data_IF_931359118052
#
_entry.id   IF_931359118052
#
_cell.length_a   1.000
_cell.length_b   1.000
_cell.length_c   1.000
_cell.angle_alpha   90.00
_cell.angle_beta   90.00
_cell.angle_gamma   90.00
#
_symmetry.space_group_name_H-M   'P 1'
#
loop_
_entity.id
_entity.type
_entity.pdbx_description
1 polymer ?
2 polymer ?
3 polymer ?
4 non-polymer ?
#
loop_
_entity_poly.entity_id
_entity_poly.type
_entity_poly.pdbx_seq_one_letter_code
_entity_poly.pdbx_strand_id
2 'polydeoxyribonucleotide' '(DA)(DA)(DA)(DT)(DG)(DT)(DG)(DA)(DT)(DC)(DT)(DA)(DG)(DG)(DT)(DC)(DA)(DC)(DG)(DT)(DG)' ?
3 'polydeoxyribonucleotide' '(DC)(DA)(DC)(DG)(DT)(DG)(DA)(DC)(DC)(DT)(DA)(DG)(DA)(DT)(DC)(DA)(DC)(DA)(DT)(DC)' ?
#
# COMPACT_ATOMS: atom_id res chain seq x y z
N UNK A 1 -21.47 23.34 -8.47
CA UNK A 1 -20.60 24.34 -7.91
C UNK A 1 -19.44 23.60 -7.32
N UNK A 2 -19.63 23.16 -6.09
CA UNK A 2 -18.67 22.30 -5.45
C UNK A 2 -19.28 21.04 -4.93
N UNK A 3 -20.45 20.66 -5.37
CA UNK A 3 -20.92 19.34 -5.12
C UNK A 3 -20.68 18.66 -6.38
N UNK A 4 -20.06 19.40 -7.27
CA UNK A 4 -19.77 18.88 -8.55
C UNK A 4 -18.59 18.03 -8.34
N UNK A 5 -17.71 18.45 -7.46
CA UNK A 5 -16.50 17.72 -7.14
C UNK A 5 -16.79 16.54 -6.20
N UNK A 6 -17.37 16.85 -5.05
CA UNK A 6 -17.73 15.84 -4.06
C UNK A 6 -18.48 14.67 -4.66
N UNK A 7 -19.21 14.93 -5.76
CA UNK A 7 -19.95 13.86 -6.42
C UNK A 7 -18.99 12.81 -6.92
N UNK A 8 -17.80 13.25 -7.30
CA UNK A 8 -16.78 12.35 -7.72
C UNK A 8 -15.89 11.93 -6.56
N UNK A 9 -16.23 12.32 -5.36
CA UNK A 9 -15.54 11.75 -4.24
C UNK A 9 -15.90 10.30 -4.29
N UNK A 10 -14.96 9.44 -3.97
CA UNK A 10 -15.26 8.05 -4.15
C UNK A 10 -16.40 7.68 -3.26
N UNK A 11 -16.36 8.13 -2.04
CA UNK A 11 -17.24 7.59 -1.05
C UNK A 11 -18.66 7.75 -1.47
N UNK A 12 -19.03 8.88 -2.05
CA UNK A 12 -20.38 9.01 -2.53
C UNK A 12 -20.60 8.00 -3.61
N UNK A 13 -19.58 7.86 -4.43
CA UNK A 13 -19.78 7.50 -5.79
C UNK A 13 -20.91 6.50 -5.79
N UNK A 14 -21.79 6.68 -6.75
CA UNK A 14 -23.15 6.15 -6.78
C UNK A 14 -24.05 6.76 -5.72
N UNK A 15 -24.68 5.92 -4.94
CA UNK A 15 -25.15 6.37 -3.67
C UNK A 15 -26.11 7.54 -3.71
N UNK A 16 -27.16 7.48 -4.53
CA UNK A 16 -28.26 8.39 -4.27
C UNK A 16 -27.73 9.81 -4.16
N UNK A 17 -27.27 10.35 -5.29
CA UNK A 17 -26.58 11.64 -5.29
C UNK A 17 -27.52 12.67 -4.69
N UNK A 18 -28.81 12.37 -4.72
CA UNK A 18 -29.78 13.19 -4.01
C UNK A 18 -29.38 13.18 -2.54
N UNK A 19 -28.96 12.03 -2.03
CA UNK A 19 -28.30 12.00 -0.75
C UNK A 19 -27.11 12.91 -0.75
N UNK A 20 -26.26 12.83 -1.75
CA UNK A 20 -24.99 13.50 -1.59
C UNK A 20 -25.31 14.95 -1.34
N UNK A 21 -26.29 15.47 -2.07
CA UNK A 21 -26.55 16.89 -2.06
C UNK A 21 -26.94 17.38 -0.67
N UNK A 22 -27.82 16.64 -0.01
CA UNK A 22 -28.17 16.96 1.36
C UNK A 22 -26.98 16.77 2.26
N UNK A 23 -26.21 15.73 2.05
CA UNK A 23 -25.12 15.58 2.98
C UNK A 23 -24.07 16.65 2.90
N UNK A 24 -23.67 17.04 1.71
CA UNK A 24 -22.56 17.96 1.77
C UNK A 24 -22.75 18.90 2.93
N UNK A 25 -23.95 19.45 3.00
CA UNK A 25 -24.38 20.59 3.79
C UNK A 25 -24.06 20.51 5.27
N UNK A 26 -24.21 19.35 5.87
CA UNK A 26 -23.88 19.23 7.26
C UNK A 26 -22.43 19.53 7.27
N UNK A 27 -21.78 19.02 6.25
CA UNK A 27 -20.36 19.20 6.11
C UNK A 27 -20.06 20.67 5.90
N UNK A 28 -19.09 21.14 6.65
CA UNK A 28 -18.58 22.48 6.48
C UNK A 28 -17.10 22.54 6.19
N UNK A 29 -16.75 23.47 5.33
CA UNK A 29 -15.41 23.48 4.70
C UNK A 29 -14.33 24.10 5.57
N UNK A 30 -13.10 24.04 5.09
CA UNK A 30 -11.95 24.66 5.73
C UNK A 30 -10.99 25.15 4.66
N UNK A 31 -10.31 26.25 4.94
CA UNK A 31 -9.38 26.83 3.98
C UNK A 31 -7.96 26.89 4.53
N UNK A 32 -7.01 26.63 3.64
CA UNK A 32 -5.60 26.58 4.03
C UNK A 32 -4.71 27.34 3.08
N UNK A 33 -3.67 28.00 3.62
CA UNK A 33 -2.70 28.67 2.76
C UNK A 33 -1.81 27.65 2.09
N UNK A 34 -1.01 28.13 1.15
CA UNK A 34 0.01 27.32 0.50
C UNK A 34 1.11 27.05 1.51
N UNK A 35 1.22 25.79 1.94
CA UNK A 35 2.28 25.39 2.82
C UNK A 35 1.81 25.08 4.23
N UNK A 36 0.50 25.04 4.42
CA UNK A 36 -0.03 24.72 5.75
C UNK A 36 0.13 23.23 6.05
N UNK A 37 0.57 22.89 7.25
CA UNK A 37 0.63 21.49 7.67
C UNK A 37 -0.71 21.06 8.25
N UNK A 38 -1.52 20.42 7.42
CA UNK A 38 -2.84 19.96 7.82
C UNK A 38 -2.70 19.05 9.03
N UNK A 39 -1.80 18.08 8.93
CA UNK A 39 -1.50 17.21 10.06
C UNK A 39 -0.11 16.61 9.90
N UNK A 40 0.46 16.13 10.98
CA UNK A 40 1.79 15.56 10.93
C UNK A 40 1.81 14.20 11.60
N UNK A 41 2.82 13.40 11.28
CA UNK A 41 2.94 12.08 11.86
C UNK A 41 3.09 12.12 13.37
N UNK A 42 2.66 11.06 14.03
CA UNK A 42 2.70 11.01 15.48
C UNK A 42 1.44 11.61 16.09
N UNK A 43 1.03 12.76 15.56
CA UNK A 43 -0.16 13.44 16.05
C UNK A 43 -1.37 12.60 15.69
N UNK A 44 -2.31 12.46 16.63
CA UNK A 44 -3.47 11.59 16.47
C UNK A 44 -4.64 12.30 15.80
N UNK A 45 -5.28 11.61 14.87
CA UNK A 45 -6.37 12.20 14.12
C UNK A 45 -7.54 11.28 13.83
N UNK A 46 -8.73 11.83 14.03
CA UNK A 46 -9.95 11.17 13.68
C UNK A 46 -10.70 12.11 12.85
N UNK A 47 -10.11 12.45 11.73
CA UNK A 47 -10.72 13.37 10.78
C UNK A 47 -10.16 13.16 9.38
N UNK A 48 -11.05 12.98 8.39
CA UNK A 48 -10.62 12.83 7.01
C UNK A 48 -11.19 13.94 6.11
N UNK A 49 -10.39 14.38 5.15
CA UNK A 49 -10.73 15.52 4.32
C UNK A 49 -10.89 15.17 2.86
N UNK A 50 -11.89 15.73 2.23
CA UNK A 50 -11.99 15.64 0.78
C UNK A 50 -11.58 16.99 0.17
N UNK A 51 -10.59 16.94 -0.70
CA UNK A 51 -10.09 18.16 -1.31
C UNK A 51 -11.07 18.74 -2.31
N UNK A 52 -11.28 20.06 -2.29
CA UNK A 52 -12.17 20.74 -3.27
C UNK A 52 -11.43 21.55 -4.30
N UNK A 53 -10.24 22.03 -3.95
CA UNK A 53 -9.42 22.77 -4.89
C UNK A 53 -8.02 22.81 -4.33
N UNK A 54 -7.03 22.87 -5.20
CA UNK A 54 -5.66 22.85 -4.77
C UNK A 54 -5.08 21.44 -4.67
N UNK A 55 -3.91 21.35 -4.04
CA UNK A 55 -3.12 20.12 -4.06
C UNK A 55 -2.44 19.93 -2.72
N UNK A 56 -2.45 18.69 -2.23
CA UNK A 56 -1.84 18.34 -0.95
C UNK A 56 -0.84 17.21 -1.15
N UNK A 57 0.32 17.31 -0.52
CA UNK A 57 1.30 16.23 -0.60
C UNK A 57 1.37 15.40 0.70
N UNK A 58 1.29 14.09 0.56
CA UNK A 58 1.47 13.20 1.68
C UNK A 58 2.86 12.69 1.73
N UNK A 59 3.40 12.54 2.92
CA UNK A 59 4.80 12.32 3.09
C UNK A 59 5.17 11.70 4.38
N UNK A 60 6.42 11.31 4.52
CA UNK A 60 7.04 10.85 5.73
C UNK A 60 8.43 11.44 5.82
N UNK A 61 9.00 11.40 7.02
CA UNK A 61 10.31 11.91 7.39
C UNK A 61 10.98 10.87 8.27
N UNK A 62 12.21 10.50 7.97
CA UNK A 62 13.01 9.68 8.88
C UNK A 62 13.59 10.57 9.95
N UNK A 63 14.07 9.98 11.06
CA UNK A 63 14.71 10.79 12.12
C UNK A 63 15.92 11.57 11.61
N UNK A 64 16.53 11.11 10.56
CA UNK A 64 17.65 11.82 10.01
C UNK A 64 17.12 13.07 9.40
N UNK A 65 15.80 13.12 9.24
CA UNK A 65 15.16 14.29 8.67
C UNK A 65 14.91 14.39 7.18
N UNK A 66 15.07 13.32 6.42
CA UNK A 66 14.75 13.35 5.01
C UNK A 66 13.33 12.95 4.73
N UNK A 67 12.65 13.55 3.76
CA UNK A 67 11.29 13.31 3.56
C UNK A 67 11.27 12.66 2.26
N UNK A 68 10.30 11.82 2.15
CA UNK A 68 9.73 11.40 0.88
C UNK A 68 8.28 11.71 0.78
N UNK A 69 7.72 11.77 -0.41
CA UNK A 69 6.30 11.99 -0.58
C UNK A 69 5.64 10.73 -1.13
N UNK A 70 4.57 10.32 -0.48
CA UNK A 70 3.77 9.18 -0.92
C UNK A 70 3.02 9.52 -2.21
N UNK A 71 2.33 10.66 -2.20
CA UNK A 71 1.43 10.96 -3.31
C UNK A 71 0.99 12.43 -3.34
N UNK A 72 0.43 12.83 -4.47
CA UNK A 72 -0.13 14.18 -4.61
C UNK A 72 -1.64 14.09 -4.82
N UNK A 73 -2.39 14.79 -3.99
CA UNK A 73 -3.81 14.71 -4.00
C UNK A 73 -4.40 16.02 -4.42
N UNK A 74 -5.56 16.01 -5.02
CA UNK A 74 -5.99 17.13 -5.78
C UNK A 74 -7.46 17.10 -5.68
N UNK A 75 -8.21 17.87 -6.43
CA UNK A 75 -9.63 17.90 -6.18
C UNK A 75 -10.34 16.58 -6.24
N UNK A 76 -11.22 16.35 -5.26
CA UNK A 76 -12.03 15.14 -5.22
C UNK A 76 -11.26 14.00 -4.60
N UNK A 77 -10.08 14.30 -4.08
CA UNK A 77 -9.24 13.31 -3.47
C UNK A 77 -9.34 13.42 -1.99
N UNK A 78 -9.54 12.31 -1.35
CA UNK A 78 -9.78 12.29 0.04
C UNK A 78 -8.65 11.60 0.73
N UNK A 79 -8.27 12.10 1.90
CA UNK A 79 -7.05 11.76 2.57
C UNK A 79 -7.16 11.79 4.07
N UNK A 80 -6.22 11.17 4.74
CA UNK A 80 -6.20 11.16 6.19
C UNK A 80 -7.29 10.29 6.76
N UNK A 81 -7.65 9.23 6.04
CA UNK A 81 -8.75 8.37 6.47
C UNK A 81 -8.30 7.04 7.07
N UNK A 82 -7.02 6.70 6.90
CA UNK A 82 -6.45 5.52 7.51
C UNK A 82 -6.63 5.50 9.04
N UNK A 83 -6.40 6.64 9.67
CA UNK A 83 -6.59 6.73 11.10
C UNK A 83 -8.08 6.87 11.40
N UNK A 84 -8.90 6.72 10.36
CA UNK A 84 -10.33 6.66 10.57
C UNK A 84 -10.74 5.20 10.59
N UNK A 85 -10.06 4.41 9.77
CA UNK A 85 -10.30 2.99 9.71
C UNK A 85 -9.40 2.26 10.70
N UNK A 86 -8.14 2.63 10.78
CA UNK A 86 -7.30 1.99 11.77
C UNK A 86 -6.87 3.05 12.70
N UNK A 87 -7.51 3.16 13.82
CA UNK A 87 -7.31 4.26 14.71
C UNK A 87 -5.93 4.28 15.25
N UNK A 88 -5.27 5.40 15.14
CA UNK A 88 -3.92 5.49 15.59
C UNK A 88 -3.37 6.79 15.19
N UNK A 89 -2.12 7.05 15.50
CA UNK A 89 -1.43 8.25 15.04
C UNK A 89 -1.35 8.31 13.51
N UNK A 90 -1.37 9.52 12.96
CA UNK A 90 -1.09 9.71 11.54
C UNK A 90 0.22 9.00 11.20
N UNK A 91 0.26 8.33 10.05
CA UNK A 91 1.50 7.67 9.64
C UNK A 91 2.30 8.57 8.72
N UNK A 92 1.68 9.67 8.31
CA UNK A 92 2.30 10.60 7.37
C UNK A 92 1.89 12.02 7.71
N UNK A 93 2.04 12.93 6.74
CA UNK A 93 1.71 14.32 7.00
C UNK A 93 1.18 14.99 5.74
N UNK A 94 0.31 15.98 5.94
CA UNK A 94 -0.37 16.61 4.83
C UNK A 94 -0.05 18.09 4.78
N UNK A 95 0.61 18.50 3.70
CA UNK A 95 1.00 19.88 3.54
C UNK A 95 0.42 20.40 2.23
N UNK A 96 0.45 21.71 2.04
CA UNK A 96 -0.20 22.29 0.88
C UNK A 96 0.78 22.88 -0.12
N UNK A 97 0.41 22.73 -1.36
CA UNK A 97 1.16 23.22 -2.44
C UNK A 97 0.55 24.51 -2.95
N UNK A 98 -0.71 24.73 -2.62
CA UNK A 98 -1.52 25.80 -3.20
C UNK A 98 -2.42 26.43 -2.15
N UNK A 99 -3.45 27.12 -2.61
CA UNK A 99 -4.53 27.48 -1.71
C UNK A 99 -5.47 26.28 -1.80
N UNK A 100 -5.92 25.78 -0.66
CA UNK A 100 -6.75 24.59 -0.65
C UNK A 100 -8.12 24.82 -0.02
N UNK A 101 -9.17 24.41 -0.72
CA UNK A 101 -10.49 24.32 -0.12
C UNK A 101 -10.76 22.85 0.17
N UNK A 102 -11.09 22.53 1.41
CA UNK A 102 -11.29 21.15 1.80
C UNK A 102 -12.47 21.00 2.74
N UNK A 103 -13.27 19.96 2.51
CA UNK A 103 -14.35 19.61 3.44
C UNK A 103 -13.78 18.58 4.40
N UNK A 104 -14.24 18.60 5.64
CA UNK A 104 -13.65 17.75 6.65
C UNK A 104 -14.70 16.98 7.43
N UNK A 105 -14.37 15.75 7.80
CA UNK A 105 -15.31 14.91 8.51
C UNK A 105 -14.59 14.01 9.50
N UNK A 106 -15.24 13.72 10.63
CA UNK A 106 -14.64 12.87 11.64
C UNK A 106 -15.24 11.46 11.64
N UNK A 107 -14.67 10.58 12.46
CA UNK A 107 -15.03 9.16 12.42
C UNK A 107 -16.47 8.89 12.82
N UNK A 108 -16.92 9.51 13.91
CA UNK A 108 -18.28 9.29 14.40
C UNK A 108 -19.32 9.68 13.37
N UNK A 109 -18.99 10.68 12.56
CA UNK A 109 -19.87 11.16 11.50
C UNK A 109 -19.93 10.14 10.36
N UNK A 110 -18.79 9.52 10.07
CA UNK A 110 -18.69 8.58 8.98
C UNK A 110 -19.53 7.35 9.21
N UNK A 111 -19.37 6.74 10.38
CA UNK A 111 -20.15 5.56 10.73
C UNK A 111 -21.65 5.82 10.64
N UNK A 112 -22.05 7.08 10.76
CA UNK A 112 -23.45 7.45 10.57
C UNK A 112 -23.86 7.24 9.11
N UNK A 113 -23.12 7.86 8.20
CA UNK A 113 -23.40 7.75 6.77
C UNK A 113 -23.26 6.29 6.31
N UNK A 114 -22.31 5.57 6.89
CA UNK A 114 -22.14 4.16 6.54
C UNK A 114 -23.32 3.34 7.06
N UNK A 115 -23.76 3.66 8.28
CA UNK A 115 -24.89 2.98 8.89
C UNK A 115 -26.13 3.19 8.04
N UNK A 116 -26.40 4.42 7.64
CA UNK A 116 -27.54 4.69 6.75
C UNK A 116 -27.42 4.10 5.35
N UNK A 117 -26.26 4.17 4.74
CA UNK A 117 -26.11 3.53 3.46
C UNK A 117 -24.96 2.57 3.47
N UNK A 118 -25.23 1.32 3.29
CA UNK A 118 -24.16 0.36 3.25
C UNK A 118 -23.23 0.60 2.08
N UNK A 119 -23.71 1.04 0.95
CA UNK A 119 -22.94 0.94 -0.26
C UNK A 119 -21.68 1.74 -0.16
N UNK A 120 -21.60 2.64 0.79
CA UNK A 120 -20.42 3.47 0.97
C UNK A 120 -19.25 2.62 1.42
N UNK A 121 -19.51 1.66 2.31
CA UNK A 121 -18.46 0.77 2.76
C UNK A 121 -17.92 0.01 1.55
N UNK A 122 -18.83 -0.48 0.72
CA UNK A 122 -18.47 -1.09 -0.55
C UNK A 122 -17.42 -0.24 -1.25
N UNK A 123 -17.66 1.06 -1.31
CA UNK A 123 -16.89 1.99 -2.14
C UNK A 123 -15.61 2.47 -1.47
N UNK A 124 -15.57 2.45 -0.15
CA UNK A 124 -14.35 2.76 0.58
C UNK A 124 -13.36 1.62 0.40
N UNK A 125 -13.82 0.40 0.61
CA UNK A 125 -12.98 -0.75 0.35
C UNK A 125 -12.46 -0.71 -1.07
N UNK A 126 -13.25 -0.20 -2.01
CA UNK A 126 -12.80 -0.11 -3.39
C UNK A 126 -11.70 0.94 -3.55
N UNK A 127 -11.84 2.06 -2.84
CA UNK A 127 -10.82 3.09 -2.84
C UNK A 127 -9.51 2.55 -2.26
N UNK A 128 -9.59 2.04 -1.03
CA UNK A 128 -8.44 1.43 -0.39
C UNK A 128 -7.85 0.36 -1.29
N UNK A 129 -8.71 -0.52 -1.80
CA UNK A 129 -8.24 -1.55 -2.70
C UNK A 129 -7.40 -0.91 -3.79
N UNK A 130 -7.95 0.04 -4.53
CA UNK A 130 -7.27 0.63 -5.63
C UNK A 130 -6.06 1.26 -5.17
N UNK A 131 -6.14 1.83 -3.99
CA UNK A 131 -5.06 2.63 -3.43
C UNK A 131 -3.81 1.82 -3.16
N UNK A 132 -3.97 0.64 -2.56
CA UNK A 132 -2.86 -0.24 -2.23
C UNK A 132 -2.25 -0.73 -3.53
N UNK A 133 -3.12 -1.00 -4.49
CA UNK A 133 -2.68 -1.35 -5.83
C UNK A 133 -1.66 -0.30 -6.26
N UNK A 134 -2.06 0.94 -6.28
CA UNK A 134 -1.29 2.05 -6.78
C UNK A 134 0.00 2.12 -6.08
N UNK A 135 -0.01 1.79 -4.81
CA UNK A 135 1.19 1.82 -3.97
C UNK A 135 2.17 0.66 -4.26
N UNK A 136 1.65 -0.54 -4.51
CA UNK A 136 2.49 -1.66 -4.87
C UNK A 136 3.20 -1.41 -6.20
N UNK A 137 2.51 -0.69 -7.09
CA UNK A 137 3.10 -0.35 -8.37
C UNK A 137 4.36 0.48 -8.17
N UNK A 138 4.35 1.29 -7.11
CA UNK A 138 5.45 2.20 -6.80
C UNK A 138 6.59 1.51 -6.07
N UNK A 139 6.25 0.72 -5.10
CA UNK A 139 7.20 0.01 -4.33
C UNK A 139 7.96 -0.85 -5.29
N UNK A 140 7.35 -1.20 -6.40
CA UNK A 140 7.96 -2.01 -7.45
C UNK A 140 8.96 -1.19 -8.24
N UNK A 141 8.53 -0.02 -8.70
CA UNK A 141 9.40 0.83 -9.51
C UNK A 141 10.60 1.34 -8.74
N UNK A 142 10.43 1.55 -7.43
CA UNK A 142 11.59 1.82 -6.59
C UNK A 142 12.62 0.74 -6.80
N UNK A 143 12.14 -0.49 -6.95
CA UNK A 143 13.03 -1.64 -7.01
C UNK A 143 13.61 -1.85 -8.41
N UNK A 144 12.83 -1.53 -9.43
CA UNK A 144 13.23 -1.86 -10.80
C UNK A 144 13.58 -0.64 -11.66
N UNK A 145 12.59 0.19 -11.98
CA UNK A 145 12.81 1.37 -12.82
C UNK A 145 13.87 2.31 -12.27
N UNK A 146 14.70 2.84 -13.16
CA UNK A 146 15.74 3.79 -12.75
C UNK A 146 15.17 5.21 -12.59
N UNK A 147 15.89 6.02 -11.82
CA UNK A 147 15.45 7.40 -11.53
C UNK A 147 14.87 8.11 -12.75
N UNK A 148 15.56 8.03 -13.91
CA UNK A 148 14.99 8.58 -15.14
C UNK A 148 13.61 8.01 -15.44
N UNK A 149 13.56 6.73 -15.79
CA UNK A 149 12.32 6.07 -16.19
C UNK A 149 11.20 6.27 -15.19
N UNK A 150 11.57 6.53 -13.93
CA UNK A 150 10.60 6.82 -12.88
C UNK A 150 10.06 8.23 -12.98
N UNK A 151 10.97 9.19 -13.11
CA UNK A 151 10.57 10.57 -13.33
C UNK A 151 9.62 10.61 -14.51
N UNK A 152 9.96 9.89 -15.57
CA UNK A 152 9.09 9.81 -16.74
C UNK A 152 7.72 9.27 -16.36
N UNK A 153 7.71 8.20 -15.55
CA UNK A 153 6.46 7.55 -15.17
C UNK A 153 5.62 8.48 -14.31
N UNK A 154 6.28 9.25 -13.45
CA UNK A 154 5.58 10.18 -12.60
C UNK A 154 4.87 11.23 -13.45
N UNK A 155 5.62 11.91 -14.31
CA UNK A 155 5.05 12.92 -15.19
C UNK A 155 3.75 12.45 -15.83
N UNK A 156 3.70 11.16 -16.15
CA UNK A 156 2.48 10.60 -16.71
C UNK A 156 1.37 10.56 -15.66
N UNK A 157 1.70 10.11 -14.45
CA UNK A 157 0.71 10.07 -13.37
C UNK A 157 0.06 11.41 -13.22
N UNK A 158 0.91 12.40 -13.08
CA UNK A 158 0.50 13.75 -12.89
C UNK A 158 -0.22 14.23 -14.07
N UNK A 159 0.28 13.96 -15.24
CA UNK A 159 -0.41 14.50 -16.36
C UNK A 159 -1.77 13.91 -16.37
N UNK A 160 -1.90 12.63 -16.21
CA UNK A 160 -3.22 12.16 -16.36
C UNK A 160 -4.12 12.86 -15.35
N UNK A 161 -3.75 12.86 -14.09
CA UNK A 161 -4.64 13.40 -13.10
C UNK A 161 -4.91 14.87 -13.23
N UNK A 162 -3.88 15.65 -13.42
CA UNK A 162 -4.03 17.07 -13.25
C UNK A 162 -3.92 17.67 -14.60
N UNK A 163 -4.13 16.83 -15.59
CA UNK A 163 -3.75 17.19 -16.92
C UNK A 163 -4.81 18.06 -17.41
N UNK A 164 -4.52 18.80 -18.47
CA UNK A 164 -5.51 19.39 -19.39
C UNK A 164 -4.97 19.27 -20.81
N UNK A 165 -5.84 19.35 -21.81
CA UNK A 165 -5.39 19.36 -23.19
C UNK A 165 -5.50 20.75 -23.78
N UNK A 166 -4.36 21.33 -24.15
CA UNK A 166 -4.31 22.66 -24.68
C UNK A 166 -3.61 22.56 -26.01
N UNK A 167 -4.24 23.04 -27.07
CA UNK A 167 -3.74 22.82 -28.41
C UNK A 167 -3.68 21.35 -28.78
N UNK A 168 -2.53 20.91 -29.28
CA UNK A 168 -2.32 19.52 -29.63
C UNK A 168 -1.72 18.56 -28.63
N UNK A 169 -1.24 19.07 -27.50
CA UNK A 169 -0.68 18.25 -26.46
C UNK A 169 -1.09 18.83 -25.12
N UNK A 170 -1.09 17.99 -24.09
CA UNK A 170 -1.56 18.34 -22.74
C UNK A 170 -0.64 19.15 -21.84
N UNK A 171 -1.27 19.78 -20.85
CA UNK A 171 -0.60 20.65 -19.90
C UNK A 171 -0.66 20.06 -18.50
N UNK A 172 0.42 20.21 -17.75
CA UNK A 172 0.47 19.77 -16.36
C UNK A 172 1.10 20.84 -15.49
N UNK A 173 0.27 21.46 -14.65
CA UNK A 173 0.76 22.44 -13.71
C UNK A 173 0.96 21.78 -12.35
N UNK A 174 1.98 20.92 -12.26
CA UNK A 174 2.18 20.12 -11.06
C UNK A 174 2.26 20.93 -9.78
N UNK A 175 2.82 22.14 -9.85
CA UNK A 175 3.02 22.97 -8.67
C UNK A 175 4.07 22.41 -7.71
N UNK A 176 4.96 21.57 -8.24
CA UNK A 176 6.01 20.98 -7.43
C UNK A 176 7.37 21.60 -7.75
N UNK A 177 8.11 21.97 -6.71
CA UNK A 177 9.51 22.26 -6.91
C UNK A 177 10.15 20.93 -7.31
N UNK A 178 11.22 20.98 -8.08
CA UNK A 178 11.92 19.77 -8.49
C UNK A 178 12.37 18.97 -7.28
N UNK A 179 12.70 19.68 -6.20
CA UNK A 179 13.03 19.05 -4.94
C UNK A 179 11.92 18.09 -4.52
N UNK A 180 10.68 18.50 -4.76
CA UNK A 180 9.53 17.69 -4.38
C UNK A 180 9.37 16.46 -5.27
N UNK A 181 9.41 16.66 -6.58
CA UNK A 181 9.39 15.55 -7.52
C UNK A 181 10.41 14.50 -7.13
N UNK A 182 11.63 14.96 -6.83
CA UNK A 182 12.71 14.10 -6.39
C UNK A 182 12.26 13.17 -5.27
N UNK A 183 11.78 13.73 -4.17
CA UNK A 183 11.37 12.93 -3.02
C UNK A 183 10.05 12.20 -3.28
N UNK A 184 9.34 12.64 -4.31
CA UNK A 184 8.12 11.94 -4.74
C UNK A 184 8.50 10.74 -5.58
N UNK A 185 9.78 10.68 -5.94
CA UNK A 185 10.32 9.68 -6.82
C UNK A 185 11.39 8.86 -6.08
N UNK A 186 11.82 9.37 -4.94
CA UNK A 186 12.81 8.69 -4.12
C UNK A 186 14.25 8.96 -4.53
N UNK A 187 14.48 10.09 -5.19
CA UNK A 187 15.80 10.43 -5.67
C UNK A 187 16.28 11.81 -5.22
N UNK A 188 17.55 12.11 -5.51
CA UNK A 188 18.16 13.40 -5.20
C UNK A 188 17.69 14.49 -6.14
N UNK A 189 17.55 15.70 -5.59
CA UNK A 189 17.13 16.88 -6.31
C UNK A 189 17.79 16.95 -7.68
N UNK A 190 19.11 16.97 -7.65
CA UNK A 190 19.93 17.11 -8.85
C UNK A 190 19.66 16.03 -9.89
N UNK A 191 19.82 14.77 -9.49
CA UNK A 191 19.80 13.68 -10.46
C UNK A 191 18.47 13.57 -11.20
N UNK A 192 17.42 14.17 -10.66
CA UNK A 192 16.14 14.20 -11.35
C UNK A 192 16.13 15.30 -12.40
N UNK A 193 16.67 16.47 -12.06
CA UNK A 193 16.74 17.59 -12.99
C UNK A 193 17.36 17.13 -14.29
N UNK A 194 18.51 16.49 -14.17
CA UNK A 194 19.23 15.96 -15.31
C UNK A 194 18.36 15.01 -16.12
N UNK A 195 17.65 14.13 -15.41
CA UNK A 195 16.67 13.29 -16.09
C UNK A 195 15.71 14.17 -16.87
N UNK A 196 15.34 15.30 -16.28
CA UNK A 196 14.43 16.24 -16.91
C UNK A 196 15.11 17.03 -18.02
N UNK A 197 16.33 17.47 -17.75
CA UNK A 197 17.16 18.11 -18.76
C UNK A 197 17.06 17.31 -20.04
N UNK A 198 17.58 16.08 -20.00
CA UNK A 198 17.51 15.18 -21.15
C UNK A 198 16.09 15.00 -21.65
N UNK A 199 15.15 14.85 -20.72
CA UNK A 199 13.75 14.68 -21.08
C UNK A 199 13.28 15.83 -21.97
N UNK A 200 13.71 17.04 -21.65
CA UNK A 200 13.37 18.23 -22.44
C UNK A 200 14.33 18.37 -23.62
N UNK A 201 15.52 17.82 -23.45
CA UNK A 201 16.56 17.88 -24.48
C UNK A 201 16.08 17.19 -25.75
N UNK A 202 15.38 16.08 -25.59
CA UNK A 202 14.86 15.34 -26.73
C UNK A 202 13.56 15.96 -27.23
N UNK A 203 13.21 17.11 -26.68
CA UNK A 203 11.99 17.80 -27.07
C UNK A 203 10.75 17.02 -26.68
N UNK A 204 10.89 16.11 -25.73
CA UNK A 204 9.75 15.35 -25.23
C UNK A 204 8.80 16.23 -24.45
N UNK A 205 9.35 17.19 -23.70
CA UNK A 205 8.56 18.06 -22.86
C UNK A 205 9.16 19.46 -22.74
N UNK A 206 8.34 20.43 -22.38
CA UNK A 206 8.82 21.78 -22.12
C UNK A 206 8.62 22.14 -20.66
N UNK A 207 9.68 22.64 -20.03
CA UNK A 207 9.60 23.08 -18.64
C UNK A 207 9.23 24.56 -18.56
N UNK A 208 8.18 24.86 -17.81
CA UNK A 208 7.71 26.23 -17.66
C UNK A 208 7.35 26.54 -16.21
N UNK A 209 8.35 26.78 -15.38
CA UNK A 209 8.14 27.06 -13.98
C UNK A 209 7.78 25.81 -13.19
N UNK A 210 6.63 25.83 -12.53
CA UNK A 210 6.12 24.64 -11.89
C UNK A 210 5.06 23.98 -12.76
N UNK A 211 5.50 23.48 -13.91
CA UNK A 211 4.60 22.83 -14.86
C UNK A 211 5.40 22.22 -16.01
N UNK A 212 4.73 21.59 -16.93
CA UNK A 212 5.46 21.01 -18.00
C UNK A 212 4.56 20.81 -19.17
N UNK A 213 5.10 20.99 -20.38
CA UNK A 213 4.37 20.69 -21.58
C UNK A 213 5.03 19.47 -22.21
N UNK A 214 4.21 18.51 -22.60
CA UNK A 214 4.70 17.24 -23.05
C UNK A 214 4.39 16.97 -24.50
N UNK A 215 5.42 16.84 -25.32
CA UNK A 215 5.18 16.66 -26.72
C UNK A 215 5.00 15.22 -27.14
N UNK A 216 5.90 14.35 -26.71
CA UNK A 216 5.83 12.95 -27.11
C UNK A 216 5.54 12.01 -25.93
N UNK A 217 4.26 11.83 -25.64
CA UNK A 217 3.83 11.01 -24.51
C UNK A 217 4.11 9.53 -24.78
N UNK A 218 4.21 9.19 -26.06
CA UNK A 218 4.49 7.81 -26.47
C UNK A 218 5.92 7.42 -26.08
N UNK A 219 6.85 8.33 -26.38
CA UNK A 219 8.26 8.20 -26.07
C UNK A 219 8.60 8.26 -24.61
N UNK A 220 7.89 9.08 -23.89
CA UNK A 220 8.07 9.24 -22.45
C UNK A 220 7.55 7.98 -21.77
N UNK A 221 6.35 7.58 -22.13
CA UNK A 221 5.80 6.32 -21.63
C UNK A 221 6.79 5.21 -21.92
N UNK A 222 7.17 5.09 -23.18
CA UNK A 222 8.13 4.07 -23.60
C UNK A 222 9.34 4.03 -22.67
N UNK A 223 9.93 5.19 -22.42
CA UNK A 223 11.11 5.25 -21.58
C UNK A 223 10.91 4.89 -20.15
N UNK A 224 9.77 5.25 -19.56
CA UNK A 224 9.63 4.87 -18.19
C UNK A 224 9.45 3.38 -18.09
N UNK A 225 8.49 2.81 -18.78
CA UNK A 225 8.54 1.38 -18.90
C UNK A 225 9.49 0.88 -17.85
N UNK B 1 -8.48 -26.98 15.06
CA UNK B 1 -7.63 -27.25 13.92
C UNK B 1 -7.92 -26.23 12.86
N UNK B 2 -8.87 -26.55 12.01
CA UNK B 2 -9.37 -25.62 11.04
C UNK B 2 -10.03 -24.38 11.64
N UNK B 3 -10.73 -24.50 12.75
CA UNK B 3 -11.51 -23.40 13.26
C UNK B 3 -10.86 -22.47 14.24
N UNK B 4 -9.73 -22.86 14.78
CA UNK B 4 -9.20 -22.06 15.83
C UNK B 4 -8.67 -20.87 15.17
N UNK B 5 -8.14 -21.09 13.99
CA UNK B 5 -7.62 -20.02 13.17
C UNK B 5 -8.63 -18.97 12.77
N UNK B 6 -9.83 -19.33 12.36
CA UNK B 6 -10.64 -18.35 11.73
C UNK B 6 -10.89 -17.22 12.67
N UNK B 7 -11.10 -17.50 13.93
CA UNK B 7 -11.31 -16.40 14.86
C UNK B 7 -10.11 -15.49 14.92
N UNK B 8 -8.93 -16.06 14.80
CA UNK B 8 -7.70 -15.30 14.80
C UNK B 8 -7.59 -14.65 13.47
N UNK B 9 -8.48 -15.02 12.58
CA UNK B 9 -8.47 -14.47 11.25
C UNK B 9 -8.96 -13.07 11.25
N UNK B 10 -8.62 -12.41 10.19
CA UNK B 10 -9.08 -11.07 9.86
C UNK B 10 -10.51 -10.66 9.50
N UNK B 11 -11.24 -11.42 8.72
CA UNK B 11 -12.41 -10.76 8.24
C UNK B 11 -13.03 -10.49 9.52
N UNK B 12 -13.05 -11.49 10.35
CA UNK B 12 -13.95 -11.44 11.46
C UNK B 12 -13.27 -11.54 12.78
N UNK B 13 -12.83 -10.37 13.23
CA UNK B 13 -12.48 -10.11 14.61
C UNK B 13 -13.83 -10.10 15.30
N UNK B 14 -13.89 -10.21 16.61
CA UNK B 14 -15.12 -10.70 17.20
C UNK B 14 -15.21 -12.14 16.73
N UNK B 15 -16.25 -12.50 15.98
CA UNK B 15 -17.48 -11.77 15.86
C UNK B 15 -18.60 -12.79 16.03
N UNK B 16 -19.58 -12.52 16.86
CA UNK B 16 -20.74 -13.39 16.82
C UNK B 16 -20.20 -14.79 16.72
N UNK B 17 -19.34 -15.14 17.62
CA UNK B 17 -18.56 -16.31 17.35
C UNK B 17 -19.49 -17.32 16.84
N UNK B 18 -20.76 -17.17 17.21
CA UNK B 18 -21.80 -18.11 16.78
C UNK B 18 -21.79 -18.24 15.28
N UNK B 19 -21.65 -17.10 14.60
CA UNK B 19 -21.55 -17.10 13.15
C UNK B 19 -20.33 -17.87 12.64
N UNK B 20 -19.14 -17.44 13.06
CA UNK B 20 -17.90 -18.01 12.54
C UNK B 20 -17.92 -19.54 12.47
N UNK B 21 -18.46 -20.18 13.51
CA UNK B 21 -18.50 -21.65 13.56
C UNK B 21 -19.30 -22.24 12.41
N UNK B 22 -20.39 -21.55 12.04
CA UNK B 22 -21.25 -22.01 10.95
C UNK B 22 -20.75 -21.57 9.57
N UNK B 23 -20.41 -20.30 9.44
CA UNK B 23 -19.94 -19.76 8.17
C UNK B 23 -18.62 -20.42 7.77
N UNK B 24 -17.76 -20.63 8.75
CA UNK B 24 -16.52 -21.36 8.51
C UNK B 24 -16.87 -22.66 7.80
N UNK B 25 -18.05 -23.18 8.10
CA UNK B 25 -18.45 -24.50 7.63
C UNK B 25 -18.81 -24.58 6.15
N UNK B 26 -19.49 -23.56 5.63
CA UNK B 26 -19.85 -23.56 4.22
C UNK B 26 -18.60 -23.56 3.34
N UNK B 27 -17.62 -22.75 3.73
CA UNK B 27 -16.34 -22.68 3.04
C UNK B 27 -15.71 -24.06 2.92
N UNK B 28 -15.30 -24.43 1.71
CA UNK B 28 -14.62 -25.70 1.51
C UNK B 28 -13.11 -25.53 1.45
N UNK B 29 -12.39 -26.34 2.25
CA UNK B 29 -10.92 -26.27 2.29
C UNK B 29 -10.35 -26.73 0.96
N UNK B 30 -9.05 -26.54 0.80
CA UNK B 30 -8.34 -27.04 -0.37
C UNK B 30 -6.87 -27.01 -0.03
N UNK B 31 -6.12 -27.96 -0.57
CA UNK B 31 -4.72 -28.06 -0.20
C UNK B 31 -3.83 -27.87 -1.40
N UNK B 32 -2.60 -27.44 -1.13
CA UNK B 32 -1.67 -27.12 -2.19
C UNK B 32 -0.26 -27.54 -1.80
N UNK B 33 0.52 -28.04 -2.77
CA UNK B 33 1.90 -28.50 -2.55
C UNK B 33 2.86 -27.33 -2.33
N UNK B 34 4.12 -27.65 -2.04
CA UNK B 34 5.14 -26.64 -1.85
C UNK B 34 5.60 -26.08 -3.19
N UNK B 35 4.97 -24.99 -3.62
CA UNK B 35 5.36 -24.35 -4.85
C UNK B 35 4.21 -24.24 -5.83
N UNK B 36 2.99 -24.44 -5.33
CA UNK B 36 1.85 -24.29 -6.19
C UNK B 36 1.52 -22.81 -6.39
N UNK B 37 1.41 -22.40 -7.65
CA UNK B 37 0.96 -21.06 -7.96
C UNK B 37 -0.54 -20.98 -7.79
N UNK B 38 -0.99 -20.50 -6.63
CA UNK B 38 -2.41 -20.37 -6.40
C UNK B 38 -3.05 -19.55 -7.51
N UNK B 39 -2.49 -18.37 -7.76
CA UNK B 39 -2.93 -17.52 -8.85
C UNK B 39 -1.78 -16.61 -9.31
N UNK B 40 -1.86 -16.10 -10.53
CA UNK B 40 -0.79 -15.26 -11.05
C UNK B 40 -1.33 -13.94 -11.60
N UNK B 41 -0.45 -13.00 -11.90
CA UNK B 41 -0.86 -11.70 -12.42
C UNK B 41 -1.60 -11.86 -13.74
N UNK B 42 -2.51 -10.95 -14.02
CA UNK B 42 -3.23 -10.93 -15.28
C UNK B 42 -4.45 -11.81 -15.31
N UNK B 43 -4.34 -13.00 -14.69
CA UNK B 43 -5.45 -13.94 -14.66
C UNK B 43 -6.55 -13.41 -13.73
N UNK B 44 -7.82 -13.62 -14.06
CA UNK B 44 -8.89 -13.04 -13.26
C UNK B 44 -9.03 -13.69 -11.90
N UNK B 45 -9.58 -12.99 -10.93
CA UNK B 45 -9.92 -13.67 -9.70
C UNK B 45 -11.06 -13.09 -8.91
N UNK B 46 -11.96 -13.93 -8.44
CA UNK B 46 -13.05 -13.50 -7.56
C UNK B 46 -12.99 -14.22 -6.25
N UNK B 47 -11.85 -14.84 -5.97
CA UNK B 47 -11.69 -15.70 -4.84
C UNK B 47 -10.63 -15.21 -3.91
N UNK B 48 -10.95 -15.01 -2.63
CA UNK B 48 -9.94 -14.75 -1.62
C UNK B 48 -9.76 -15.94 -0.68
N UNK B 49 -8.57 -16.03 -0.09
CA UNK B 49 -8.15 -17.21 0.65
C UNK B 49 -7.65 -16.85 2.03
N UNK B 50 -8.11 -17.58 3.04
CA UNK B 50 -7.50 -17.50 4.36
C UNK B 50 -6.59 -18.71 4.53
N UNK B 51 -5.33 -18.48 4.85
CA UNK B 51 -4.41 -19.58 5.09
C UNK B 51 -4.77 -20.26 6.41
N UNK B 52 -4.65 -21.58 6.48
CA UNK B 52 -4.89 -22.29 7.73
C UNK B 52 -3.59 -22.87 8.24
N UNK B 53 -2.64 -23.04 7.33
CA UNK B 53 -1.34 -23.57 7.70
C UNK B 53 -0.41 -23.33 6.54
N UNK B 54 0.89 -23.29 6.82
CA UNK B 54 1.86 -23.08 5.77
C UNK B 54 2.00 -21.61 5.43
N UNK B 55 2.69 -21.34 4.34
CA UNK B 55 3.09 -19.99 3.99
C UNK B 55 3.01 -19.75 2.49
N UNK B 56 2.44 -18.62 2.11
CA UNK B 56 2.34 -18.23 0.71
C UNK B 56 2.98 -16.87 0.52
N UNK B 57 3.66 -16.70 -0.61
CA UNK B 57 4.41 -15.47 -0.87
C UNK B 57 3.80 -14.66 -2.01
N UNK B 58 3.41 -13.42 -1.74
CA UNK B 58 2.92 -12.54 -2.78
C UNK B 58 4.09 -11.78 -3.39
N UNK B 59 4.00 -11.50 -4.69
CA UNK B 59 5.07 -10.81 -5.38
C UNK B 59 4.79 -10.56 -6.85
N UNK B 60 5.70 -9.83 -7.49
CA UNK B 60 5.51 -9.44 -8.88
C UNK B 60 6.72 -9.76 -9.74
N UNK B 61 6.53 -9.70 -11.06
CA UNK B 61 7.64 -9.84 -11.98
C UNK B 61 7.52 -8.83 -13.11
N UNK B 62 8.64 -8.20 -13.44
CA UNK B 62 8.69 -7.29 -14.57
C UNK B 62 8.81 -8.13 -15.85
N UNK B 63 8.60 -7.50 -17.01
CA UNK B 63 8.76 -8.20 -18.29
C UNK B 63 10.20 -8.62 -18.50
N UNK B 64 11.10 -7.94 -17.79
CA UNK B 64 12.52 -8.24 -17.85
C UNK B 64 12.81 -9.66 -17.36
N UNK B 65 11.97 -10.14 -16.44
CA UNK B 65 12.16 -11.43 -15.78
C UNK B 65 12.68 -11.42 -14.35
N UNK B 66 13.05 -10.24 -13.85
CA UNK B 66 13.21 -9.99 -12.43
C UNK B 66 11.88 -10.18 -11.72
N UNK B 67 11.94 -10.36 -10.41
CA UNK B 67 10.73 -10.45 -9.60
C UNK B 67 11.01 -10.06 -8.15
N UNK B 68 10.00 -9.54 -7.45
CA UNK B 68 10.15 -9.23 -6.03
C UNK B 68 8.97 -9.75 -5.23
N UNK B 69 9.15 -9.96 -3.94
CA UNK B 69 8.06 -10.45 -3.10
C UNK B 69 7.50 -9.37 -2.14
N UNK B 70 6.21 -9.10 -2.29
CA UNK B 70 5.50 -8.14 -1.47
C UNK B 70 5.47 -8.54 0.00
N UNK B 71 5.19 -9.81 0.26
CA UNK B 71 4.95 -10.27 1.62
C UNK B 71 4.88 -11.78 1.74
N UNK B 72 5.07 -12.28 2.96
CA UNK B 72 4.88 -13.67 3.27
C UNK B 72 3.69 -13.78 4.21
N UNK B 73 2.70 -14.59 3.84
CA UNK B 73 1.54 -14.76 4.71
C UNK B 73 1.54 -16.15 5.34
N UNK B 74 0.92 -16.26 6.51
CA UNK B 74 0.84 -17.51 7.22
C UNK B 74 -0.57 -17.72 7.72
N UNK B 75 -0.72 -18.48 8.77
CA UNK B 75 -2.03 -18.84 9.24
C UNK B 75 -2.83 -17.66 9.67
N UNK B 76 -4.12 -17.68 9.32
CA UNK B 76 -5.04 -16.63 9.71
C UNK B 76 -4.85 -15.38 8.85
N UNK B 77 -4.12 -15.52 7.76
CA UNK B 77 -3.84 -14.38 6.93
C UNK B 77 -4.65 -14.49 5.68
N UNK B 78 -5.32 -13.41 5.33
CA UNK B 78 -6.18 -13.32 4.16
C UNK B 78 -5.32 -12.81 3.03
N UNK B 79 -5.64 -13.22 1.80
CA UNK B 79 -4.99 -12.66 0.63
C UNK B 79 -5.85 -12.92 -0.59
N UNK B 80 -5.47 -12.29 -1.70
CA UNK B 80 -6.23 -12.38 -2.92
C UNK B 80 -7.56 -11.65 -2.86
N UNK B 81 -7.72 -10.73 -1.91
CA UNK B 81 -8.99 -10.02 -1.79
C UNK B 81 -9.07 -8.78 -2.60
N UNK B 82 -7.96 -8.22 -2.97
CA UNK B 82 -8.00 -6.94 -3.67
C UNK B 82 -8.89 -6.98 -4.90
N UNK B 83 -8.85 -8.10 -5.63
CA UNK B 83 -9.68 -8.29 -6.82
C UNK B 83 -11.08 -8.70 -6.40
N UNK B 84 -11.37 -8.48 -5.14
CA UNK B 84 -12.69 -8.74 -4.61
C UNK B 84 -13.36 -7.40 -4.36
N UNK B 85 -12.69 -6.57 -3.62
CA UNK B 85 -13.05 -5.19 -3.45
C UNK B 85 -12.92 -4.37 -4.68
N UNK B 86 -11.85 -4.56 -5.44
CA UNK B 86 -11.62 -3.78 -6.63
C UNK B 86 -11.46 -4.68 -7.81
N UNK B 87 -12.57 -5.04 -8.40
CA UNK B 87 -12.61 -6.07 -9.39
C UNK B 87 -11.71 -5.79 -10.53
N UNK B 88 -10.96 -6.78 -10.94
CA UNK B 88 -9.94 -6.59 -11.95
C UNK B 88 -8.94 -7.72 -11.81
N UNK B 89 -8.01 -7.82 -12.77
CA UNK B 89 -7.02 -8.90 -12.79
C UNK B 89 -6.21 -8.95 -11.50
N UNK B 90 -5.48 -10.03 -11.30
CA UNK B 90 -4.53 -10.09 -10.20
C UNK B 90 -3.40 -9.09 -10.47
N UNK B 91 -2.92 -8.42 -9.46
CA UNK B 91 -1.81 -7.51 -9.62
C UNK B 91 -0.53 -8.18 -9.18
N UNK B 92 -0.66 -9.44 -8.77
CA UNK B 92 0.44 -10.20 -8.22
C UNK B 92 0.19 -11.69 -8.28
N UNK B 93 1.15 -12.49 -7.91
CA UNK B 93 0.97 -13.92 -7.88
C UNK B 93 1.17 -14.54 -6.52
N UNK B 94 0.39 -15.56 -6.20
CA UNK B 94 0.50 -16.23 -4.91
C UNK B 94 1.02 -17.66 -5.05
N UNK B 95 2.17 -17.90 -4.45
CA UNK B 95 2.86 -19.17 -4.60
C UNK B 95 3.19 -19.74 -3.23
N UNK B 96 3.35 -21.04 -3.13
CA UNK B 96 3.57 -21.69 -1.86
C UNK B 96 5.01 -22.04 -1.58
N UNK B 97 5.40 -21.93 -0.33
CA UNK B 97 6.71 -22.34 0.08
C UNK B 97 6.49 -23.49 0.99
N UNK B 98 5.37 -24.14 0.82
CA UNK B 98 5.00 -25.06 1.81
C UNK B 98 3.95 -26.00 1.32
N UNK B 99 3.29 -26.63 2.24
CA UNK B 99 2.10 -27.32 1.92
C UNK B 99 1.13 -26.53 2.71
N UNK B 100 0.15 -26.00 2.03
CA UNK B 100 -0.69 -25.00 2.61
C UNK B 100 -2.08 -25.52 2.65
N UNK B 101 -2.72 -25.39 3.79
CA UNK B 101 -4.14 -25.66 3.91
C UNK B 101 -4.85 -24.32 3.97
N UNK B 102 -5.70 -24.06 2.98
CA UNK B 102 -6.38 -22.77 2.88
C UNK B 102 -7.88 -22.89 2.56
N UNK B 103 -8.68 -22.05 3.22
CA UNK B 103 -10.11 -21.94 2.95
C UNK B 103 -10.34 -20.89 1.88
N UNK B 104 -11.31 -21.14 1.01
CA UNK B 104 -11.52 -20.29 -0.15
C UNK B 104 -12.96 -19.75 -0.20
N UNK B 105 -13.10 -18.54 -0.76
CA UNK B 105 -14.40 -17.86 -0.79
C UNK B 105 -14.46 -16.78 -1.87
N UNK B 106 -15.57 -16.74 -2.61
CA UNK B 106 -15.70 -15.79 -3.72
C UNK B 106 -16.42 -14.50 -3.34
N UNK B 107 -16.49 -13.58 -4.30
CA UNK B 107 -17.07 -12.26 -4.05
C UNK B 107 -18.53 -12.33 -3.61
N UNK B 108 -19.38 -12.95 -4.41
CA UNK B 108 -20.80 -13.04 -4.08
C UNK B 108 -21.00 -13.63 -2.69
N UNK B 109 -20.18 -14.62 -2.35
CA UNK B 109 -20.28 -15.26 -1.04
C UNK B 109 -19.98 -14.25 0.06
N UNK B 110 -19.06 -13.34 -0.23
CA UNK B 110 -18.60 -12.37 0.74
C UNK B 110 -19.65 -11.27 0.99
N UNK B 111 -20.27 -10.79 -0.07
CA UNK B 111 -21.32 -9.79 0.06
C UNK B 111 -22.45 -10.27 0.94
N UNK B 112 -22.73 -11.57 0.89
CA UNK B 112 -23.71 -12.19 1.78
C UNK B 112 -23.35 -11.93 3.23
N UNK B 113 -22.22 -12.47 3.66
CA UNK B 113 -21.73 -12.30 5.01
C UNK B 113 -21.69 -10.83 5.42
N UNK B 114 -21.27 -9.97 4.49
CA UNK B 114 -21.27 -8.53 4.77
C UNK B 114 -22.68 -8.01 5.01
N UNK B 115 -23.60 -8.37 4.13
CA UNK B 115 -24.99 -7.94 4.23
C UNK B 115 -25.62 -8.41 5.53
N UNK B 116 -25.33 -9.63 5.93
CA UNK B 116 -25.86 -10.13 7.19
C UNK B 116 -25.22 -9.39 8.35
N UNK B 117 -23.88 -9.42 8.40
CA UNK B 117 -23.13 -8.74 9.44
C UNK B 117 -22.33 -7.57 8.85
N UNK B 118 -22.68 -6.37 9.27
CA UNK B 118 -21.99 -5.16 8.90
C UNK B 118 -20.57 -5.07 9.42
N UNK B 119 -20.33 -5.54 10.62
CA UNK B 119 -19.13 -5.23 11.34
C UNK B 119 -18.05 -5.67 10.47
N UNK B 120 -18.36 -6.59 9.61
CA UNK B 120 -17.32 -7.14 8.81
C UNK B 120 -16.69 -6.14 7.94
N UNK B 121 -17.45 -5.21 7.42
CA UNK B 121 -16.96 -4.15 6.54
C UNK B 121 -16.04 -3.20 7.32
N UNK B 122 -16.42 -2.87 8.55
CA UNK B 122 -15.55 -2.10 9.44
C UNK B 122 -14.21 -2.81 9.58
N UNK B 123 -14.28 -4.13 9.72
CA UNK B 123 -13.09 -4.92 10.02
C UNK B 123 -12.23 -5.15 8.80
N UNK B 124 -12.86 -5.24 7.63
CA UNK B 124 -12.11 -5.35 6.38
C UNK B 124 -11.33 -4.06 6.19
N UNK B 125 -12.04 -2.93 6.24
CA UNK B 125 -11.39 -1.63 6.11
C UNK B 125 -10.24 -1.50 7.10
N UNK B 126 -10.41 -2.02 8.32
CA UNK B 126 -9.33 -1.99 9.30
C UNK B 126 -8.14 -2.80 8.80
N UNK B 127 -8.41 -3.92 8.16
CA UNK B 127 -7.35 -4.79 7.64
C UNK B 127 -6.58 -4.06 6.54
N UNK B 128 -7.25 -3.79 5.42
CA UNK B 128 -6.66 -3.00 4.36
C UNK B 128 -5.86 -1.85 4.98
N UNK B 129 -6.56 -0.96 5.68
CA UNK B 129 -5.91 0.14 6.38
C UNK B 129 -4.58 -0.27 7.01
N UNK B 130 -4.55 -1.28 7.84
CA UNK B 130 -3.34 -1.69 8.48
C UNK B 130 -2.35 -2.11 7.49
N UNK B 131 -2.79 -2.70 6.41
CA UNK B 131 -1.96 -3.17 5.32
C UNK B 131 -1.27 -2.14 4.50
N UNK B 132 -1.99 -1.12 4.11
CA UNK B 132 -1.42 -0.01 3.35
C UNK B 132 -0.39 0.65 4.24
N UNK B 133 -0.73 0.72 5.52
CA UNK B 133 0.17 1.29 6.52
C UNK B 133 1.48 0.50 6.56
N UNK B 134 1.41 -0.79 6.68
CA UNK B 134 2.60 -1.61 6.66
C UNK B 134 3.33 -1.60 5.35
N UNK B 135 2.62 -1.56 4.25
CA UNK B 135 3.27 -1.38 2.95
C UNK B 135 4.04 -0.07 2.87
N UNK B 136 3.43 1.04 3.26
CA UNK B 136 4.12 2.32 3.22
C UNK B 136 5.45 2.26 3.96
N UNK B 137 5.43 1.69 5.16
CA UNK B 137 6.67 1.51 5.92
C UNK B 137 7.75 0.91 5.05
N UNK B 138 7.35 -0.04 4.20
CA UNK B 138 8.27 -0.74 3.32
C UNK B 138 8.77 0.13 2.19
N UNK B 139 7.86 0.78 1.49
CA UNK B 139 8.24 1.74 0.47
C UNK B 139 9.25 2.72 1.05
N UNK B 140 9.10 3.07 2.32
CA UNK B 140 10.01 4.02 2.96
C UNK B 140 11.43 3.47 3.00
N UNK B 141 11.56 2.24 3.47
CA UNK B 141 12.86 1.62 3.70
C UNK B 141 13.61 1.33 2.41
N UNK B 142 12.89 1.07 1.33
CA UNK B 142 13.54 0.97 0.02
C UNK B 142 14.33 2.24 -0.21
N UNK B 143 13.67 3.35 0.01
CA UNK B 143 14.15 4.69 -0.22
C UNK B 143 15.30 5.11 0.65
N UNK B 144 15.20 4.78 1.95
CA UNK B 144 16.17 5.25 2.94
C UNK B 144 17.12 4.22 3.61
N UNK B 145 16.60 3.14 4.18
CA UNK B 145 17.48 2.17 4.84
C UNK B 145 18.28 1.36 3.85
N UNK B 146 19.50 0.92 4.23
CA UNK B 146 20.38 0.20 3.31
C UNK B 146 20.09 -1.28 3.38
N UNK B 147 20.48 -2.01 2.33
CA UNK B 147 20.18 -3.44 2.24
C UNK B 147 20.41 -4.19 3.54
N UNK B 148 21.60 -4.04 4.14
CA UNK B 148 21.84 -4.71 5.43
C UNK B 148 20.78 -4.33 6.45
N UNK B 149 20.51 -3.04 6.59
CA UNK B 149 19.49 -2.59 7.51
C UNK B 149 18.12 -3.22 7.29
N UNK B 150 17.78 -3.46 6.03
CA UNK B 150 16.46 -3.99 5.68
C UNK B 150 16.33 -5.47 5.98
N UNK B 151 17.39 -6.21 5.68
CA UNK B 151 17.48 -7.64 6.01
C UNK B 151 17.31 -7.84 7.50
N UNK B 152 17.86 -6.91 8.28
CA UNK B 152 17.79 -6.98 9.73
C UNK B 152 16.41 -6.55 10.20
N UNK B 153 15.78 -5.67 9.45
CA UNK B 153 14.40 -5.30 9.69
C UNK B 153 13.47 -6.40 9.37
N UNK B 154 13.72 -7.07 8.27
CA UNK B 154 12.84 -8.14 7.81
C UNK B 154 12.84 -9.29 8.80
N UNK B 155 14.04 -9.76 9.14
CA UNK B 155 14.22 -10.81 10.14
C UNK B 155 13.35 -10.59 11.37
N UNK B 156 13.17 -9.33 11.76
CA UNK B 156 12.28 -9.02 12.85
C UNK B 156 10.83 -9.22 12.45
N UNK B 157 10.47 -8.68 11.29
CA UNK B 157 9.09 -8.75 10.83
C UNK B 157 8.62 -10.19 10.64
N UNK B 158 9.59 -11.09 10.52
CA UNK B 158 9.29 -12.52 10.39
C UNK B 158 9.15 -13.13 11.76
N UNK B 159 10.15 -12.88 12.61
CA UNK B 159 10.11 -13.36 13.98
C UNK B 159 8.79 -12.97 14.66
N UNK B 160 8.39 -11.74 14.48
CA UNK B 160 7.26 -11.27 15.19
C UNK B 160 6.13 -12.17 14.80
N UNK B 161 6.09 -12.61 13.55
CA UNK B 161 4.95 -13.35 13.08
C UNK B 161 5.04 -14.86 13.13
N UNK B 162 6.10 -15.42 12.58
CA UNK B 162 6.17 -16.86 12.46
C UNK B 162 7.14 -17.35 13.47
N UNK B 163 7.39 -16.51 14.46
CA UNK B 163 8.38 -16.78 15.47
C UNK B 163 7.85 -17.56 16.65
N UNK B 164 8.75 -18.28 17.31
CA UNK B 164 8.43 -18.98 18.56
C UNK B 164 9.51 -18.68 19.60
N UNK B 165 9.33 -19.18 20.82
CA UNK B 165 10.33 -18.95 21.86
C UNK B 165 11.05 -20.23 22.28
N UNK B 166 12.25 -20.42 21.75
CA UNK B 166 13.09 -21.57 22.08
C UNK B 166 14.15 -21.21 23.11
N UNK B 167 14.04 -21.79 24.30
CA UNK B 167 15.00 -21.55 25.36
C UNK B 167 15.02 -20.10 25.81
N UNK B 168 16.10 -19.40 25.50
CA UNK B 168 16.24 -18.00 25.87
C UNK B 168 15.99 -17.03 24.74
N UNK B 169 16.05 -17.51 23.50
CA UNK B 169 15.88 -16.66 22.34
C UNK B 169 14.83 -17.21 21.37
N UNK B 170 14.55 -16.49 20.29
CA UNK B 170 13.43 -16.84 19.42
C UNK B 170 13.80 -17.54 18.10
N UNK B 171 13.00 -18.53 17.72
CA UNK B 171 13.25 -19.26 16.50
C UNK B 171 12.33 -18.83 15.37
N UNK B 172 12.91 -18.71 14.19
CA UNK B 172 12.16 -18.32 13.00
C UNK B 172 12.46 -19.30 11.89
N UNK B 173 11.45 -20.08 11.50
CA UNK B 173 11.61 -21.02 10.40
C UNK B 173 11.02 -20.42 9.13
N UNK B 174 11.66 -19.39 8.60
CA UNK B 174 11.11 -18.64 7.47
C UNK B 174 10.73 -19.50 6.28
N UNK B 175 11.44 -20.61 6.08
CA UNK B 175 11.17 -21.50 4.94
C UNK B 175 11.46 -20.80 3.61
N UNK B 176 12.36 -19.83 3.64
CA UNK B 176 12.78 -19.09 2.45
C UNK B 176 14.21 -19.36 2.07
N UNK B 177 14.49 -19.50 0.78
CA UNK B 177 15.82 -19.50 0.30
C UNK B 177 16.27 -18.10 0.40
N UNK B 178 17.56 -17.87 0.38
CA UNK B 178 18.08 -16.51 0.52
C UNK B 178 17.70 -15.67 -0.68
N UNK B 179 17.56 -16.31 -1.84
CA UNK B 179 17.22 -15.58 -3.04
C UNK B 179 15.88 -14.91 -2.76
N UNK B 180 15.02 -15.60 -2.03
CA UNK B 180 13.69 -15.08 -1.74
C UNK B 180 13.74 -13.89 -0.78
N UNK B 181 14.53 -14.00 0.28
CA UNK B 181 14.72 -12.89 1.20
C UNK B 181 15.23 -11.68 0.42
N UNK B 182 16.25 -11.90 -0.38
CA UNK B 182 16.76 -10.86 -1.25
C UNK B 182 15.58 -10.13 -1.89
N UNK B 183 14.85 -10.81 -2.77
CA UNK B 183 13.75 -10.18 -3.48
C UNK B 183 12.63 -9.70 -2.56
N UNK B 184 12.57 -10.26 -1.36
CA UNK B 184 11.61 -9.78 -0.37
C UNK B 184 12.12 -8.46 0.19
N UNK B 185 13.40 -8.21 -0.06
CA UNK B 185 14.09 -7.05 0.45
C UNK B 185 14.44 -6.06 -0.68
N UNK B 186 14.43 -6.57 -1.91
CA UNK B 186 14.74 -5.74 -3.07
C UNK B 186 16.23 -5.61 -3.30
N UNK B 187 16.96 -6.66 -2.93
CA UNK B 187 18.41 -6.73 -3.14
C UNK B 187 18.82 -8.06 -3.79
N UNK B 188 20.06 -8.12 -4.27
CA UNK B 188 20.59 -9.33 -4.89
C UNK B 188 20.80 -10.46 -3.87
N UNK B 189 20.75 -11.70 -4.36
CA UNK B 189 20.96 -12.88 -3.54
C UNK B 189 22.24 -12.74 -2.74
N UNK B 190 23.33 -12.44 -3.44
CA UNK B 190 24.65 -12.33 -2.87
C UNK B 190 24.80 -11.23 -1.79
N UNK B 191 24.44 -9.99 -2.12
CA UNK B 191 24.58 -8.90 -1.17
C UNK B 191 23.69 -9.07 0.06
N UNK B 192 22.83 -10.08 0.04
CA UNK B 192 21.96 -10.38 1.18
C UNK B 192 22.62 -11.43 2.06
N UNK B 193 23.29 -12.38 1.41
CA UNK B 193 24.02 -13.44 2.09
C UNK B 193 25.10 -12.87 3.01
N UNK B 194 25.94 -12.02 2.44
CA UNK B 194 27.02 -11.37 3.17
C UNK B 194 26.48 -10.50 4.31
N UNK B 195 25.40 -9.77 4.03
CA UNK B 195 24.68 -9.06 5.08
C UNK B 195 24.38 -10.01 6.22
N UNK B 196 23.90 -11.19 5.87
CA UNK B 196 23.61 -12.23 6.85
C UNK B 196 24.90 -12.71 7.50
N UNK B 197 25.90 -12.96 6.66
CA UNK B 197 27.22 -13.36 7.15
C UNK B 197 27.62 -12.52 8.33
N UNK B 198 27.77 -11.21 8.11
CA UNK B 198 28.17 -10.29 9.16
C UNK B 198 27.21 -10.34 10.34
N UNK B 199 25.91 -10.45 10.06
CA UNK B 199 24.90 -10.53 11.12
C UNK B 199 25.22 -11.70 12.05
N UNK B 200 25.47 -12.86 11.46
CA UNK B 200 25.77 -14.05 12.23
C UNK B 200 27.18 -13.97 12.79
N UNK B 201 28.10 -13.43 11.99
CA UNK B 201 29.47 -13.25 12.41
C UNK B 201 29.52 -12.58 13.79
N UNK B 202 28.73 -11.53 13.95
CA UNK B 202 28.68 -10.81 15.22
C UNK B 202 27.92 -11.60 16.27
N UNK B 203 27.56 -12.83 15.93
CA UNK B 203 26.84 -13.69 16.85
C UNK B 203 25.43 -13.22 17.14
N UNK B 204 24.93 -12.30 16.32
CA UNK B 204 23.57 -11.79 16.51
C UNK B 204 22.54 -12.87 16.22
N UNK B 205 22.86 -13.76 15.27
CA UNK B 205 21.92 -14.79 14.85
C UNK B 205 22.62 -16.08 14.41
N UNK B 206 21.94 -17.20 14.57
CA UNK B 206 22.43 -18.48 14.08
C UNK B 206 21.60 -18.94 12.90
N UNK B 207 22.26 -19.38 11.85
CA UNK B 207 21.60 -19.83 10.65
C UNK B 207 21.69 -21.32 10.60
N UNK B 208 20.55 -21.95 10.40
CA UNK B 208 20.49 -23.38 10.13
C UNK B 208 19.40 -23.66 9.10
N UNK B 209 19.81 -23.99 7.89
CA UNK B 209 18.85 -24.29 6.84
C UNK B 209 17.93 -23.12 6.56
N UNK B 210 16.63 -23.35 6.61
CA UNK B 210 15.65 -22.35 6.23
C UNK B 210 15.11 -21.59 7.44
N UNK B 211 15.92 -21.51 8.50
CA UNK B 211 15.50 -20.82 9.72
C UNK B 211 16.62 -19.98 10.33
N UNK B 212 16.38 -19.45 11.53
CA UNK B 212 17.35 -18.61 12.21
C UNK B 212 17.06 -18.43 13.70
N UNK B 213 18.05 -18.74 14.53
CA UNK B 213 17.94 -18.55 15.97
C UNK B 213 18.56 -17.20 16.34
N UNK B 214 17.72 -16.26 16.76
CA UNK B 214 18.21 -14.91 17.02
C UNK B 214 18.70 -14.71 18.45
N UNK B 215 19.95 -14.26 18.56
CA UNK B 215 20.56 -14.01 19.86
C UNK B 215 20.22 -12.60 20.36
N UNK B 216 20.71 -11.58 19.64
CA UNK B 216 20.54 -10.19 20.08
C UNK B 216 19.54 -9.41 19.23
N UNK B 217 18.28 -9.42 19.65
CA UNK B 217 17.21 -8.71 18.96
C UNK B 217 17.38 -7.20 19.14
N UNK B 218 17.99 -6.81 20.25
CA UNK B 218 18.23 -5.41 20.54
C UNK B 218 19.23 -4.84 19.54
N UNK B 219 20.29 -5.59 19.28
CA UNK B 219 21.32 -5.17 18.34
C UNK B 219 20.75 -5.12 16.93
N UNK B 220 20.13 -6.22 16.52
CA UNK B 220 19.55 -6.33 15.18
C UNK B 220 18.57 -5.18 14.93
N UNK B 221 17.68 -4.95 15.88
CA UNK B 221 16.71 -3.87 15.76
C UNK B 221 17.41 -2.53 15.58
N UNK B 222 18.38 -2.24 16.42
CA UNK B 222 18.96 -0.95 16.40
C UNK B 222 19.54 -0.82 15.06
N UNK B 223 20.13 -1.90 14.63
CA UNK B 223 20.90 -1.98 13.42
C UNK B 223 20.07 -1.74 12.18
N UNK B 224 18.84 -2.21 12.22
CA UNK B 224 17.87 -2.13 11.14
C UNK B 224 17.26 -0.73 11.05
N UNK B 225 17.27 -0.03 12.17
CA UNK B 225 16.81 1.33 12.23
C UNK B 225 17.96 2.27 11.96
X LIG E 1 -4.03 8.66 8.35
X LIG E 1 -3.20 7.53 8.91
X LIG E 1 -5.16 8.99 9.28
X LIG E 1 -3.09 9.94 8.10
X LIG E 1 -2.28 10.07 6.93
X LIG E 1 -3.19 9.81 5.76
X LIG E 1 -2.58 9.92 4.46
X LIG E 1 -3.65 8.38 5.83
X LIG E 1 -4.61 8.31 6.88
X LIG E 1 -4.12 8.10 4.42
X LIG E 1 -5.45 8.59 4.21
X LIG E 1 -3.15 8.92 3.60
X LIG E 1 -2.05 8.03 3.13
X LIG E 1 -1.08 7.52 3.91
X LIG E 1 -0.23 6.74 3.19
X LIG E 1 -0.66 6.75 1.91
X LIG E 1 -0.22 6.15 0.62
X LIG E 1 0.86 5.35 0.55
X LIG E 1 -0.96 6.42 -0.48
X LIG E 1 -2.04 7.21 -0.43
X LIG E 1 -2.49 7.79 0.70
X LIG E 1 -1.85 7.61 1.89
X LIG F 1 11.03 -3.21 6.56
X LIG F 1 10.78 -2.38 7.80
X LIG F 1 9.75 -3.91 6.18
X LIG F 1 12.20 -4.32 6.64
X LIG F 1 12.34 -5.19 5.51
X LIG F 1 12.54 -4.30 4.29
X LIG F 1 12.46 -4.94 3.01
X LIG F 1 11.46 -3.23 4.16
X LIG F 1 11.53 -2.37 5.28
X LIG F 1 11.69 -2.69 2.78
X LIG F 1 12.81 -1.79 2.75
X LIG F 1 12.04 -3.98 2.04
X LIG F 1 10.78 -4.42 1.42
X LIG F 1 9.57 -4.37 2.00
X LIG F 1 8.59 -4.83 1.19
X LIG F 1 9.19 -5.21 0.05
X LIG F 1 8.73 -5.79 -1.22
X LIG F 1 7.43 -6.07 -1.43
X LIG F 1 9.66 -6.03 -2.18
X LIG F 1 10.95 -5.76 -1.97
X LIG F 1 11.45 -5.22 -0.83
X LIG F 1 10.62 -4.93 0.20
X LIG G 1 -5.48 -9.43 -5.14
X LIG G 1 -6.83 -9.82 -5.67
X LIG G 1 -5.07 -8.12 -5.81
X LIG G 1 -4.36 -10.54 -5.45
X LIG G 1 -3.05 -10.38 -4.90
X LIG G 1 -3.25 -10.30 -3.39
X LIG G 1 -2.06 -10.16 -2.61
X LIG G 1 -4.08 -9.09 -3.03
X LIG G 1 -5.40 -9.30 -3.53
X LIG G 1 -3.83 -8.97 -1.53
X LIG G 1 -4.70 -9.79 -0.74
X LIG G 1 -2.39 -9.46 -1.39
X LIG G 1 -1.48 -8.29 -1.26
X LIG G 1 -1.41 -7.28 -2.15
X LIG G 1 -0.49 -6.36 -1.78
X LIG G 1 0.05 -6.77 -0.62
X LIG G 1 1.08 -6.25 0.30
X LIG G 1 1.71 -5.08 0.04
X LIG G 1 1.37 -6.97 1.40
X LIG G 1 0.73 -8.14 1.65
X LIG G 1 -0.21 -8.68 0.85
X LIG G 1 -0.60 -8.05 -0.28
#
# INVERSE_FOLDING_TARGET
HMDEILARAGIFQGVEPSAIAALTKQLQPVDFPRGHTVFAEGEPGDRLYIIISGKVKIGRRAPDGRENLLTIMGPSDMFGELSIFDPGPRTSSATTITEVRAVSMDRDALRSWIADRPEISEQLLRVLARRLRRTNNNLADLIFTDVPGRVAKQLLQLAQRFGTQEGGALRVTHDLTQEEIAQLVGASRETVNKALADFAHRGWIRLEGKSVLISDSERLARRAR
HMDEILARAGIFQGVEPSAIAALTKQLQPVDFPRGHTVFAEGEPGDRLYIIISGKVKIGRRAPDGRENLLTIMGPSDMFGELSIFDPGPRTSSATTITEVRAVSMDRDALRSWIADRPEISEQLLRVLARRLRRTNNNLADLIFTDVPGRVAKQLLQLAQRFGTQEGGALRVTHDLTQEEIAQLVGASRETVNKALADFAHRGWIRLEGKSVLISDSERLARRAR
CMP P O1P O2P O5' C5' C4' O4' C3' O3' C2' O2' C1' N9 C8 N7 C5 C6 N6 N1 C2 N3 C4
CMP P O1P O2P O5' C5' C4' O4' C3' O3' C2' O2' C1' N9 C8 N7 C5 C6 N6 N1 C2 N3 C4
CMP P O1P O2P O5' C5' C4' O4' C3' O3' C2' O2' C1' N9 C8 N7 C5 C6 N6 N1 C2 N3 C4
#
